data_IF_527105403619
#
_entry.id   IF_527105403619
#
_cell.length_a   1.000
_cell.length_b   1.000
_cell.length_c   1.000
_cell.angle_alpha   90.00
_cell.angle_beta   90.00
_cell.angle_gamma   90.00
#
_symmetry.space_group_name_H-M   'P 1'
#
loop_
_entity.id
_entity.type
_entity.pdbx_description
1 polymer ?
#
# COMPACT_ATOMS: atom_id res chain seq x y z
N UNK A 1 51.93 7.41 37.11
CA UNK A 1 51.73 7.22 35.60
C UNK A 1 50.21 6.95 35.39
N UNK A 2 49.62 5.95 36.36
CA UNK A 2 47.93 5.85 35.72
C UNK A 2 46.61 6.37 35.26
N UNK A 3 46.97 7.94 35.62
CA UNK A 3 45.93 8.55 34.89
C UNK A 3 45.83 8.96 33.69
N UNK A 4 46.65 8.99 33.44
CA UNK A 4 46.46 9.14 31.38
C UNK A 4 46.12 8.17 30.54
N UNK A 5 46.24 7.35 31.44
CA UNK A 5 46.01 5.44 30.73
C UNK A 5 44.39 5.69 30.93
N UNK A 6 44.24 5.41 32.11
CA UNK A 6 42.74 5.28 32.87
C UNK A 6 41.98 6.56 32.08
N UNK A 7 42.62 7.75 31.76
CA UNK A 7 41.44 8.66 31.23
C UNK A 7 41.68 8.68 29.30
N UNK A 8 42.71 7.95 28.95
CA UNK A 8 42.67 7.66 27.80
C UNK A 8 41.49 6.06 27.32
N UNK A 9 41.63 5.35 28.21
CA UNK A 9 40.44 4.07 28.13
C UNK A 9 39.21 4.91 28.30
N UNK A 10 39.27 5.91 29.00
CA UNK A 10 37.30 6.08 29.16
C UNK A 10 37.15 7.09 27.49
N UNK A 11 38.12 7.93 27.21
CA UNK A 11 37.55 8.25 26.00
C UNK A 11 37.55 7.91 25.12
N UNK A 12 38.15 6.32 24.84
CA UNK A 12 38.13 5.51 23.89
C UNK A 12 36.82 4.73 23.91
N UNK A 13 36.27 4.22 25.32
CA UNK A 13 35.13 3.45 25.53
C UNK A 13 34.02 5.10 25.21
N UNK A 14 34.14 5.78 25.47
CA UNK A 14 33.15 6.94 24.99
C UNK A 14 32.78 7.00 23.37
N UNK A 15 34.22 7.44 22.81
CA UNK A 15 34.11 6.93 21.17
C UNK A 15 33.43 6.06 21.01
N UNK A 16 33.68 4.91 21.24
CA UNK A 16 33.23 3.66 20.73
C UNK A 16 31.35 3.58 21.47
N UNK A 17 31.10 4.04 22.07
CA UNK A 17 29.47 4.46 22.54
C UNK A 17 29.17 5.15 21.53
N UNK A 18 29.50 6.69 21.42
CA UNK A 18 28.74 7.43 20.45
C UNK A 18 28.94 6.49 19.14
N UNK A 19 30.09 5.76 18.46
CA UNK A 19 30.08 5.71 17.32
C UNK A 19 28.83 4.24 16.64
N UNK A 20 28.42 3.82 17.95
CA UNK A 20 27.39 2.59 18.24
C UNK A 20 26.18 3.38 18.10
N UNK A 21 26.00 4.39 18.96
CA UNK A 21 24.61 5.15 18.87
C UNK A 21 24.35 5.42 17.70
N UNK A 22 25.74 6.07 17.03
CA UNK A 22 25.65 7.25 15.42
C UNK A 22 25.29 5.94 14.04
N UNK A 23 25.47 5.02 14.32
CA UNK A 23 25.39 3.82 13.62
C UNK A 23 24.15 3.29 14.09
N UNK A 24 23.84 3.04 14.88
CA UNK A 24 22.52 2.63 14.99
C UNK A 24 21.38 3.56 14.29
N UNK A 25 21.06 4.74 14.72
CA UNK A 25 20.34 5.61 14.23
C UNK A 25 20.27 5.89 12.68
N UNK A 26 21.66 5.58 12.55
CA UNK A 26 21.87 5.86 10.90
C UNK A 26 21.32 4.41 10.31
N UNK A 27 21.35 3.44 10.72
CA UNK A 27 20.53 2.35 10.42
C UNK A 27 19.46 2.91 10.04
N UNK A 28 18.34 3.40 11.20
CA UNK A 28 16.64 3.43 11.28
C UNK A 28 16.48 4.56 10.16
N UNK A 29 17.01 5.35 10.16
CA UNK A 29 17.34 6.06 9.05
C UNK A 29 16.96 5.60 7.61
N UNK A 30 18.22 4.42 7.32
CA UNK A 30 18.31 4.24 6.25
C UNK A 30 16.75 2.97 6.04
N UNK A 31 16.58 2.55 7.12
CA UNK A 31 15.41 1.65 6.85
C UNK A 31 14.05 2.16 6.54
N UNK A 32 14.11 3.54 7.25
CA UNK A 32 13.07 4.39 7.29
C UNK A 32 12.70 5.02 6.02
N UNK A 33 13.92 5.54 5.31
CA UNK A 33 13.68 5.52 4.22
C UNK A 33 13.48 4.76 2.91
N UNK A 34 14.19 3.67 3.39
CA UNK A 34 13.61 2.07 2.10
C UNK A 34 12.14 1.99 2.40
N UNK A 35 11.59 1.83 3.67
CA UNK A 35 10.10 1.80 3.90
C UNK A 35 9.16 2.69 2.85
N UNK A 36 9.64 4.08 3.29
CA UNK A 36 9.03 5.29 2.53
C UNK A 36 9.00 5.10 0.60
N UNK A 37 10.23 4.85 0.50
CA UNK A 37 10.19 4.57 -0.68
C UNK A 37 9.58 3.98 -1.06
N UNK A 38 8.86 2.58 -0.50
CA UNK A 38 8.37 1.42 -1.13
C UNK A 38 7.24 1.91 -1.20
N UNK A 39 7.04 3.00 -0.04
CA UNK A 39 5.20 3.29 -0.07
C UNK A 39 5.12 4.39 -1.30
N UNK A 40 6.08 4.97 -1.22
CA UNK A 40 6.11 6.13 -2.78
C UNK A 40 5.90 5.19 -3.94
N UNK A 41 6.17 4.39 -4.34
CA UNK A 41 6.42 3.56 -5.46
C UNK A 41 5.04 2.64 -5.62
N UNK A 42 3.92 2.36 -4.34
CA UNK A 42 3.24 1.91 -4.64
C UNK A 42 1.92 2.55 -4.57
N UNK A 43 2.14 3.93 -4.27
CA UNK A 43 1.25 5.09 -4.29
C UNK A 43 1.25 5.40 -5.65
N UNK A 44 2.61 5.18 -6.32
CA UNK A 44 2.79 5.46 -7.64
C UNK A 44 1.28 4.39 -8.69
N UNK A 45 1.62 3.63 -8.69
CA UNK A 45 0.62 2.48 -8.75
C UNK A 45 -0.72 2.63 -8.33
N UNK A 46 -1.13 3.21 -7.50
CA UNK A 46 -2.87 3.39 -7.10
C UNK A 46 -3.17 4.27 -8.18
N UNK A 47 -2.37 5.65 -7.80
CA UNK A 47 -2.14 6.95 -8.52
C UNK A 47 -2.78 6.19 -10.44
N UNK A 48 -1.77 5.44 -10.76
CA UNK A 48 -1.85 5.47 -12.06
C UNK A 48 -3.42 4.28 -12.77
N UNK A 49 -3.65 3.33 -11.14
CA UNK A 49 -4.60 2.81 -11.46
C UNK A 49 -5.85 3.75 -11.48
N UNK A 50 -6.21 4.73 -11.05
CA UNK A 50 -7.18 5.97 -10.67
C UNK A 50 -7.62 6.54 -12.71
N UNK A 51 -6.12 6.48 -12.95
CA UNK A 51 -6.02 6.85 -14.96
C UNK A 51 -6.53 6.16 -15.30
N UNK A 52 -6.30 4.49 -15.27
CA UNK A 52 -6.79 3.47 -16.03
C UNK A 52 -7.89 3.40 -15.78
N UNK A 53 -8.44 3.45 -14.96
CA UNK A 53 -10.24 3.83 -14.19
C UNK A 53 -10.91 4.58 -15.29
N UNK A 54 -10.10 5.30 -15.14
CA UNK A 54 -11.19 6.46 -16.59
C UNK A 54 -11.04 6.47 -17.72
N UNK A 55 -9.85 5.57 -18.06
CA UNK A 55 -9.56 5.71 -19.57
C UNK A 55 -10.10 4.43 -19.88
N UNK A 56 -10.01 3.04 -19.06
CA UNK A 56 -10.65 2.50 -19.80
C UNK A 56 -12.50 2.12 -19.54
N UNK A 57 -12.86 3.08 -19.30
CA UNK A 57 -14.02 3.36 -18.63
C UNK A 57 -14.80 2.44 -17.86
N UNK A 58 -14.11 2.38 -17.32
CA UNK A 58 -14.80 1.53 -15.30
C UNK A 58 -15.49 2.15 -14.66
N UNK A 59 -14.81 3.80 -14.86
CA UNK A 59 -15.59 4.76 -13.82
C UNK A 59 -17.15 4.21 -14.10
N UNK A 60 -17.64 4.65 -15.34
CA UNK A 60 -18.94 4.35 -15.96
C UNK A 60 -19.27 2.88 -15.13
N UNK A 61 -19.04 2.16 -15.52
CA UNK A 61 -19.25 0.42 -15.15
C UNK A 61 -19.67 0.07 -13.66
N UNK A 62 -18.80 1.14 -12.65
CA UNK A 62 -18.89 1.18 -11.73
C UNK A 62 -19.82 2.08 -11.16
N UNK A 63 -20.43 3.18 -11.36
CA UNK A 63 -21.38 4.03 -11.42
C UNK A 63 -22.34 3.35 -11.94
N UNK A 64 -22.86 2.76 -12.96
CA UNK A 64 -24.09 2.00 -13.19
C UNK A 64 -24.76 0.53 -11.88
N UNK A 65 -23.05 0.36 -11.55
CA UNK A 65 -23.17 -0.44 -10.08
C UNK A 65 -23.71 0.08 -8.95
N UNK A 66 -23.97 1.84 -9.25
CA UNK A 66 -24.23 2.70 -8.10
C UNK A 66 -22.65 2.71 -7.10
N UNK A 67 -21.91 2.25 -7.69
CA UNK A 67 -20.21 2.53 -7.14
C UNK A 67 -20.64 4.19 -6.88
N UNK A 68 -19.67 5.12 -6.23
CA UNK A 68 -19.08 6.47 -5.99
C UNK A 68 -17.54 5.89 -6.06
N UNK A 69 -16.38 6.43 -6.90
CA UNK A 69 -15.24 5.81 -6.71
C UNK A 69 -14.85 7.78 -6.14
N UNK A 70 -13.38 7.64 -5.15
CA UNK A 70 -13.13 8.91 -4.51
C UNK A 70 -11.99 9.13 -4.44
N UNK A 71 -10.86 9.70 -5.35
CA UNK A 71 -9.46 9.71 -5.21
C UNK A 71 -8.96 10.65 -3.92
N UNK A 72 -7.85 10.39 -3.30
CA UNK A 72 -7.45 10.97 -2.20
C UNK A 72 -6.11 10.88 -2.27
N UNK A 73 -5.03 11.70 -1.45
CA UNK A 73 -3.50 11.61 -1.35
C UNK A 73 -3.15 10.14 -0.75
N UNK A 74 -3.91 9.20 -0.37
CA UNK A 74 -3.48 8.05 0.46
C UNK A 74 -4.10 6.58 -0.12
N UNK A 75 -5.14 7.38 -1.43
CA UNK A 75 -5.59 6.08 -2.47
C UNK A 75 -6.82 6.13 -2.72
N UNK A 76 -7.64 5.11 -3.13
CA UNK A 76 -8.74 4.86 -4.29
C UNK A 76 -10.06 4.37 -3.01
N UNK A 77 -10.93 5.03 -3.05
CA UNK A 77 -12.26 4.80 -2.05
C UNK A 77 -13.61 4.46 -3.12
N UNK A 78 -14.17 3.21 -2.26
CA UNK A 78 -14.88 2.72 -3.98
C UNK A 78 -16.15 2.72 -2.14
N UNK A 79 -17.32 3.98 -2.75
CA UNK A 79 -18.47 3.55 -1.99
C UNK A 79 -19.68 2.77 -2.46
N UNK A 80 -20.59 2.18 -2.03
CA UNK A 80 -21.60 1.58 -2.73
C UNK A 80 -23.05 1.51 -1.44
N UNK A 81 -23.69 2.28 -1.46
CA UNK A 81 -24.76 2.38 -0.14
C UNK A 81 -24.02 2.91 1.27
N UNK A 82 -23.58 1.71 1.96
CA UNK A 82 -23.51 1.39 3.33
C UNK A 82 -21.99 1.15 3.30
N UNK A 83 -21.92 0.37 2.15
CA UNK A 83 -20.34 -0.38 1.47
C UNK A 83 -19.22 0.68 1.61
N UNK A 84 -18.17 0.31 2.08
CA UNK A 84 -16.82 0.93 1.90
C UNK A 84 -15.95 -0.38 1.28
N UNK A 85 -14.97 0.22 0.50
CA UNK A 85 -13.70 -0.75 -0.41
C UNK A 85 -12.50 0.38 -0.48
N UNK A 86 -11.49 0.52 0.17
CA UNK A 86 -10.24 1.04 -0.20
C UNK A 86 -9.35 0.09 -1.17
N UNK A 87 -8.29 1.08 -2.19
CA UNK A 87 -7.06 0.56 -2.70
C UNK A 87 -6.15 1.17 -1.78
N UNK A 88 -5.26 0.60 -1.30
CA UNK A 88 -4.06 1.07 -0.26
C UNK A 88 -2.50 0.88 -0.54
N UNK A 89 -1.88 1.44 -1.43
CA UNK A 89 -0.51 1.84 -1.09
C UNK A 89 -0.23 0.67 0.34
N UNK A 90 0.74 -0.55 0.70
CA UNK A 90 1.78 -1.07 1.60
C UNK A 90 3.54 -1.35 1.75
N UNK A 91 3.93 -0.94 2.63
CA UNK A 91 5.18 -0.88 2.33
C UNK A 91 6.12 -2.16 1.89
N UNK A 92 5.36 -3.45 1.92
CA UNK A 92 5.71 -4.82 1.17
C UNK A 92 5.51 -4.57 0.11
N UNK A 93 5.75 -4.03 -0.83
CA UNK A 93 5.17 -3.86 -1.96
C UNK A 93 4.11 -4.42 -3.17
N UNK A 94 3.12 -3.87 -2.19
CA UNK A 94 1.75 -4.56 -2.51
C UNK A 94 1.10 -3.65 -2.67
N UNK A 95 -0.15 -3.61 -3.27
CA UNK A 95 -1.79 -2.89 -2.79
C UNK A 95 -2.51 -3.60 -2.38
N UNK A 96 -3.27 -3.19 -0.80
CA UNK A 96 -4.22 -3.45 -0.45
C UNK A 96 -5.83 -3.01 -1.21
N UNK A 97 -6.71 -3.86 -1.41
CA UNK A 97 -7.87 -4.31 -1.99
C UNK A 97 -8.89 -4.83 -0.86
N UNK A 98 -9.83 -3.74 -0.36
CA UNK A 98 -10.49 -4.40 0.86
C UNK A 98 -9.84 -5.38 1.29
N UNK A 99 -8.73 -5.33 1.70
CA UNK A 99 -8.19 -5.85 2.93
C UNK A 99 -7.68 -7.11 2.44
N UNK A 100 -7.64 -7.52 1.14
CA UNK A 100 -6.58 -8.53 0.50
C UNK A 100 -5.39 -7.71 -0.31
N UNK A 101 -4.30 -8.32 -0.29
CA UNK A 101 -2.93 -7.96 -0.75
C UNK A 101 -2.66 -8.80 -2.45
N UNK A 102 -2.65 -7.49 -2.99
CA UNK A 102 -2.27 -7.85 -4.38
C UNK A 102 -0.86 -7.12 -4.85
N UNK A 103 0.11 -8.22 -5.56
CA UNK A 103 1.47 -7.77 -5.98
C UNK A 103 1.85 -7.65 -7.20
N UNK A 104 1.96 -6.52 -7.46
CA UNK A 104 2.59 -5.96 -8.77
C UNK A 104 4.03 -7.24 -8.63
N UNK A 105 4.51 -7.25 -10.31
CA UNK A 105 5.65 -7.40 -10.41
C UNK A 105 6.36 -6.78 -9.64
N UNK A 106 7.37 -7.38 -8.64
CA UNK A 106 8.37 -7.46 -7.33
C UNK A 106 9.57 -6.68 -8.07
N UNK A 107 10.09 -7.14 -9.22
CA UNK A 107 11.59 -6.67 -9.73
C UNK A 107 10.47 -5.38 -10.46
N UNK A 108 9.97 -4.89 -10.97
CA UNK A 108 9.36 -3.45 -11.82
C UNK A 108 7.70 -3.39 -11.60
N UNK A 109 7.84 -2.84 -9.97
CA UNK A 109 6.22 -2.71 -9.50
C UNK A 109 5.48 -1.51 -10.59
N UNK A 110 5.23 -1.61 -11.62
CA UNK A 110 4.32 -0.76 -12.40
C UNK A 110 2.21 -1.90 -12.81
N UNK A 111 1.47 -1.05 -13.12
CA UNK A 111 0.42 -1.05 -13.62
C UNK A 111 0.57 -1.70 -14.63
N UNK A 112 0.55 -2.95 -14.95
CA UNK A 112 0.33 -3.72 -16.20
C UNK A 112 -1.40 -3.84 -16.36
N UNK A 113 -1.55 -4.38 -17.91
CA UNK A 113 -2.88 -4.63 -18.12
C UNK A 113 -4.04 -5.85 -17.27
N UNK A 114 -2.63 -6.62 -17.21
CA UNK A 114 -3.12 -8.28 -16.19
C UNK A 114 -3.08 -8.06 -14.42
N UNK A 115 -2.58 -7.00 -14.42
CA UNK A 115 -2.96 -6.81 -12.57
C UNK A 115 -3.46 -5.89 -12.70
N UNK A 116 -4.03 -5.28 -13.28
CA UNK A 116 -5.19 -4.14 -13.61
C UNK A 116 -6.57 -4.87 -13.72
N UNK A 117 -6.53 -5.78 -14.48
CA UNK A 117 -7.52 -6.74 -14.68
C UNK A 117 -8.32 -7.53 -13.45
N UNK A 118 -7.19 -8.04 -13.05
CA UNK A 118 -6.97 -8.11 -12.00
C UNK A 118 -7.15 -8.15 -10.52
N UNK A 119 -7.22 -6.46 -10.66
CA UNK A 119 -7.49 -6.04 -9.17
C UNK A 119 -8.95 -5.45 -9.42
N UNK A 120 -9.02 -4.93 -10.86
CA UNK A 120 -10.60 -5.30 -11.53
C UNK A 120 -11.67 -5.73 -11.37
N UNK A 121 -11.04 -6.92 -11.31
CA UNK A 121 -11.81 -7.96 -11.16
C UNK A 121 -12.65 -8.06 -9.75
N UNK A 122 -11.76 -8.32 -8.67
CA UNK A 122 -11.48 -7.93 -7.23
C UNK A 122 -12.67 -6.92 -6.84
N UNK A 123 -12.43 -5.23 -7.40
CA UNK A 123 -13.50 -4.42 -7.11
C UNK A 123 -14.93 -4.94 -7.62
N UNK A 124 -15.24 -4.99 -8.98
CA UNK A 124 -16.22 -5.59 -10.06
C UNK A 124 -17.02 -6.51 -9.06
N UNK A 125 -16.39 -7.96 -8.55
CA UNK A 125 -16.51 -9.01 -7.57
C UNK A 125 -17.38 -8.49 -6.27
N UNK A 126 -16.35 -7.33 -5.71
CA UNK A 126 -17.50 -6.94 -4.69
C UNK A 126 -18.37 -5.86 -4.81
N UNK A 127 -18.55 -5.01 -5.90
CA UNK A 127 -19.54 -4.12 -6.75
C UNK A 127 -20.92 -4.98 -6.88
N UNK A 128 -20.72 -6.12 -6.84
CA UNK A 128 -21.87 -7.14 -7.23
C UNK A 128 -22.64 -7.59 -6.54
N UNK A 129 -23.64 -6.85 -5.76
CA UNK A 129 -24.62 -7.05 -5.10
C UNK A 129 -25.48 -8.25 -5.32
N UNK A 130 -25.67 -9.05 -6.63
CA UNK A 130 -26.00 -10.17 -6.96
C UNK A 130 -25.43 -11.52 -6.54
N UNK A 131 -23.99 -11.27 -6.13
CA UNK A 131 -23.04 -12.44 -5.80
C UNK A 131 -23.80 -12.84 -4.46
N UNK A 132 -24.33 -12.35 -3.45
CA UNK A 132 -24.51 -12.53 -2.30
C UNK A 132 -26.25 -13.09 -2.34
N UNK A 133 -27.09 -13.07 -3.53
CA UNK A 133 -28.57 -13.26 -4.01
C UNK A 133 -28.51 -15.05 -4.21
N UNK A 134 -28.06 -15.72 -2.59
CA UNK A 134 -28.99 -17.07 -2.60
C UNK A 134 -30.21 -16.78 -2.78
N UNK A 135 -30.76 -17.62 -3.81
CA UNK A 135 -32.23 -18.10 -3.63
C UNK A 135 -33.18 -17.68 -2.66
N UNK A 136 -34.10 -16.44 -2.64
CA UNK A 136 -34.73 -16.51 -1.85
C UNK A 136 -35.70 -18.04 -2.28
N UNK A 137 -35.79 -18.92 -1.82
CA UNK A 137 -36.43 -20.32 -1.92
C UNK A 137 -38.24 -19.69 -1.75
N UNK A 138 -38.34 -19.69 -3.25
CA UNK A 138 -40.16 -19.56 -3.33
C UNK A 138 -40.96 -20.51 -2.19
N UNK A 139 -41.25 -19.79 -0.90
CA UNK A 139 -42.62 -20.44 -0.16
C UNK A 139 -43.97 -20.40 -0.81
N UNK A 140 -44.14 -21.47 -1.35
CA UNK A 140 -45.37 -21.36 -1.98
C UNK A 140 -46.46 -21.31 -0.53
#
# INVERSE_FOLDING_TARGET
>A
MTDRTERNAAIIRQLEIEANLSAASYIEDVEEFQRLYRLERMQDVVFDLAEWIEEAGDGKRLADLGVVVEDDDQGLRFKQGRRAMAILPRDDMSISVGGKAYFPDADCPVLDKAFYDEVMSGVFAWADLDADRRPKRCVK
#
